data_IF_552981051708
#
_entry.id   IF_552981051708
#
_cell.length_a   1.000
_cell.length_b   1.000
_cell.length_c   1.000
_cell.angle_alpha   90.00
_cell.angle_beta   90.00
_cell.angle_gamma   90.00
#
_symmetry.space_group_name_H-M   'P 1'
#
loop_
_entity.id
_entity.type
_entity.pdbx_description
1 polymer ?
#
# COMPACT_ATOMS: atom_id res chain seq x y z
N UNK A 1 -29.65 30.94 21.02
CA UNK A 1 -28.72 32.08 21.30
C UNK A 1 -27.61 32.61 19.91
N UNK A 2 -28.29 33.06 18.84
CA UNK A 2 -27.05 33.12 18.10
C UNK A 2 -26.03 34.12 18.17
N UNK A 3 -24.83 33.71 18.25
CA UNK A 3 -23.88 34.83 18.67
C UNK A 3 -23.41 35.43 18.32
N UNK A 4 -23.09 36.78 18.53
CA UNK A 4 -23.36 37.98 17.54
C UNK A 4 -21.59 37.60 17.33
N UNK A 5 -21.16 37.84 15.37
CA UNK A 5 -20.22 38.24 15.43
C UNK A 5 -20.00 39.56 15.43
N UNK A 6 -18.89 40.14 16.86
CA UNK A 6 -18.02 41.07 16.76
C UNK A 6 -17.00 41.25 16.18
N UNK A 7 -16.63 42.52 15.78
CA UNK A 7 -15.24 42.32 15.11
C UNK A 7 -14.45 44.04 15.62
N UNK A 8 -13.36 43.76 16.27
CA UNK A 8 -12.51 44.52 16.87
C UNK A 8 -11.49 45.62 16.04
N UNK A 9 -11.01 45.13 15.07
CA UNK A 9 -10.55 45.89 13.90
C UNK A 9 -9.12 45.27 14.66
N UNK A 10 -8.61 44.44 15.17
CA UNK A 10 -7.05 44.18 15.88
C UNK A 10 -6.16 43.84 15.16
N UNK A 11 -5.16 43.66 15.22
CA UNK A 11 -4.15 43.02 13.89
C UNK A 11 -4.52 41.76 14.42
N UNK A 12 -4.40 41.03 15.54
CA UNK A 12 -4.98 39.40 15.34
C UNK A 12 -6.48 38.99 15.17
N UNK A 13 -7.17 39.88 14.42
CA UNK A 13 -8.84 39.47 14.21
C UNK A 13 -9.02 38.81 13.38
N UNK A 14 -9.22 37.26 13.77
CA UNK A 14 -9.53 36.45 12.94
C UNK A 14 -10.93 36.44 11.82
N UNK A 15 -11.56 37.41 11.88
CA UNK A 15 -12.49 37.86 10.77
C UNK A 15 -12.23 38.73 9.95
N UNK A 16 -12.01 37.74 8.69
CA UNK A 16 -11.65 38.97 7.49
C UNK A 16 -12.75 39.78 7.13
N UNK A 17 -12.09 40.96 6.95
CA UNK A 17 -13.23 42.51 6.99
C UNK A 17 -14.23 42.31 5.88
N UNK A 18 -14.42 41.74 4.46
CA UNK A 18 -14.92 41.64 3.64
C UNK A 18 -15.80 40.44 3.86
N UNK A 19 -15.89 39.62 4.69
CA UNK A 19 -16.91 38.74 5.38
C UNK A 19 -17.63 38.72 6.47
N UNK A 20 -16.83 39.96 7.67
CA UNK A 20 -17.69 40.85 7.77
C UNK A 20 -18.97 41.82 7.62
N UNK A 21 -18.27 42.50 6.63
CA UNK A 21 -19.27 43.26 5.92
C UNK A 21 -20.15 42.27 5.34
N UNK A 22 -20.33 41.65 4.82
CA UNK A 22 -21.14 40.36 3.99
C UNK A 22 -22.17 40.31 5.59
N UNK A 23 -21.45 39.85 6.22
CA UNK A 23 -22.28 39.16 7.24
C UNK A 23 -23.27 40.51 7.81
N UNK A 24 -23.06 41.44 8.17
CA UNK A 24 -23.26 42.17 8.76
C UNK A 24 -24.42 43.07 7.98
N UNK A 25 -24.37 43.12 6.61
CA UNK A 25 -25.03 43.28 5.63
C UNK A 25 -26.16 42.33 5.58
N UNK A 26 -25.70 41.30 5.90
CA UNK A 26 -27.18 40.17 5.39
C UNK A 26 -27.97 40.00 7.02
N UNK A 27 -27.23 40.49 7.97
CA UNK A 27 -28.07 40.59 9.49
C UNK A 27 -28.66 42.02 9.74
N UNK A 28 -28.52 42.78 8.75
CA UNK A 28 -29.04 44.57 9.41
C UNK A 28 -30.11 44.26 7.94
N UNK A 29 -30.34 43.83 6.68
CA UNK A 29 -31.29 43.35 5.78
C UNK A 29 -32.31 42.61 7.11
N UNK A 30 -31.71 41.68 7.23
CA UNK A 30 -32.69 40.47 8.15
C UNK A 30 -33.21 41.28 9.50
N UNK A 31 -32.71 42.04 9.79
CA UNK A 31 -33.18 43.04 11.00
C UNK A 31 -33.97 44.61 10.35
N UNK A 32 -34.52 43.90 9.11
CA UNK A 32 -35.60 45.14 8.22
C UNK A 32 -34.57 46.69 8.71
N UNK A 33 -33.82 46.65 8.44
CA UNK A 33 -32.67 48.17 8.85
C UNK A 33 -32.49 48.83 7.06
N UNK A 34 -33.29 50.18 6.90
CA UNK A 34 -33.00 50.27 5.08
C UNK A 34 -31.69 50.18 4.78
N UNK A 35 -31.40 50.31 3.46
CA UNK A 35 -29.78 50.56 3.33
C UNK A 35 -28.83 51.50 3.77
N UNK A 36 -29.55 52.85 3.52
CA UNK A 36 -29.08 53.93 4.10
C UNK A 36 -29.22 54.34 5.37
N UNK A 37 -29.19 53.23 6.33
CA UNK A 37 -29.20 53.66 7.48
C UNK A 37 -28.21 51.96 7.85
N UNK A 38 -27.16 51.91 7.05
CA UNK A 38 -26.32 50.78 7.37
C UNK A 38 -25.14 51.09 7.64
N UNK A 39 -24.44 52.15 7.26
CA UNK A 39 -23.36 52.90 7.73
C UNK A 39 -23.59 52.82 9.63
N UNK A 40 -24.60 53.75 9.45
CA UNK A 40 -25.40 53.94 11.55
C UNK A 40 -25.23 52.42 12.11
N UNK A 41 -25.84 51.95 12.00
CA UNK A 41 -26.24 50.28 12.46
C UNK A 41 -25.24 49.09 12.55
N UNK A 42 -24.23 49.41 11.57
CA UNK A 42 -22.83 48.67 11.56
C UNK A 42 -22.38 48.53 13.02
N UNK A 43 -22.36 49.63 13.69
CA UNK A 43 -21.48 49.87 15.03
C UNK A 43 -22.15 48.18 16.20
N UNK A 44 -23.09 48.42 15.73
CA UNK A 44 -23.96 47.28 16.73
C UNK A 44 -22.82 45.62 16.60
N UNK A 45 -22.30 46.04 15.21
CA UNK A 45 -21.51 44.65 14.98
C UNK A 45 -20.32 45.16 15.75
N UNK A 46 -19.79 46.11 16.08
CA UNK A 46 -18.45 46.51 16.71
C UNK A 46 -18.38 46.01 18.07
N UNK A 47 -17.13 45.54 18.43
CA UNK A 47 -16.57 45.33 19.91
C UNK A 47 -16.33 46.50 20.85
N UNK A 48 -17.49 47.34 21.34
CA UNK A 48 -17.42 48.71 22.47
C UNK A 48 -16.01 48.55 23.08
N UNK A 49 -15.20 49.89 22.63
CA UNK A 49 -13.63 50.01 22.71
C UNK A 49 -12.68 49.62 22.13
N UNK A 50 -12.79 49.01 20.86
CA UNK A 50 -11.92 48.78 19.86
C UNK A 50 -11.38 49.39 19.00
N UNK A 51 -10.56 48.84 18.15
CA UNK A 51 -9.88 49.50 17.14
C UNK A 51 -10.75 50.37 16.03
N UNK A 52 -11.97 49.21 15.76
CA UNK A 52 -12.91 50.01 14.84
C UNK A 52 -13.91 50.66 15.39
N UNK A 53 -14.19 51.08 16.37
CA UNK A 53 -14.97 51.57 17.58
C UNK A 53 -14.60 52.92 17.61
N UNK A 54 -13.09 52.75 18.10
CA UNK A 54 -12.66 54.14 17.89
C UNK A 54 -12.71 54.79 16.79
N UNK A 55 -12.27 53.87 15.43
CA UNK A 55 -11.91 54.57 14.31
C UNK A 55 -13.65 55.25 13.89
N UNK A 56 -14.30 54.26 13.67
CA UNK A 56 -16.17 54.29 13.39
C UNK A 56 -16.41 55.99 14.33
N UNK A 57 -15.78 56.41 15.70
CA UNK A 57 -16.20 57.28 16.09
C UNK A 57 -15.54 58.97 15.46
N UNK A 58 -14.08 58.51 14.78
CA UNK A 58 -13.46 59.75 14.29
C UNK A 58 -13.92 59.55 12.93
N UNK A 59 -14.61 58.58 12.29
CA UNK A 59 -15.21 58.61 10.35
C UNK A 59 -16.03 59.82 10.72
N UNK A 60 -15.95 60.74 9.37
CA UNK A 60 -16.78 61.34 8.17
C UNK A 60 -18.68 61.60 8.59
N UNK A 61 -18.96 62.40 8.97
CA UNK A 61 -20.34 62.00 9.46
C UNK A 61 -20.88 62.09 7.81
N UNK A 62 -20.28 62.46 6.85
CA UNK A 62 -21.19 62.12 5.60
C UNK A 62 -20.69 60.48 4.86
N UNK A 63 -19.30 60.14 5.44
CA UNK A 63 -19.40 58.78 5.12
C UNK A 63 -20.92 57.86 6.34
N UNK A 64 -20.67 58.28 7.30
CA UNK A 64 -21.69 57.76 8.44
C UNK A 64 -23.26 57.50 7.79
N UNK A 65 -23.39 58.64 7.07
CA UNK A 65 -24.53 59.55 6.84
C UNK A 65 -25.30 58.97 5.45
N UNK A 66 -23.89 58.68 4.51
CA UNK A 66 -23.78 57.68 3.36
C UNK A 66 -24.03 56.69 2.93
N UNK A 67 -23.59 56.15 1.59
CA UNK A 67 -24.11 55.19 1.48
C UNK A 67 -23.24 54.19 1.30
N UNK A 68 -23.69 52.56 1.55
CA UNK A 68 -22.95 51.75 2.18
C UNK A 68 -22.12 50.98 1.75
N UNK A 69 -21.34 51.69 0.10
CA UNK A 69 -20.70 51.41 -0.94
C UNK A 69 -19.64 52.12 -0.12
N UNK A 70 -20.00 53.20 -0.31
CA UNK A 70 -18.75 54.45 0.56
C UNK A 70 -18.10 54.21 1.78
N UNK A 71 -18.76 53.75 2.95
CA UNK A 71 -18.65 52.91 4.25
C UNK A 71 -18.31 52.12 3.66
N UNK A 72 -18.30 50.61 3.02
CA UNK A 72 -17.41 49.70 3.09
C UNK A 72 -16.51 50.29 2.40
N UNK A 73 -15.93 51.08 1.22
CA UNK A 73 -14.69 51.44 0.72
C UNK A 73 -13.40 52.36 1.62
N UNK A 74 -14.26 52.99 2.72
CA UNK A 74 -13.02 53.82 4.00
C UNK A 74 -13.40 52.49 4.78
N UNK A 75 -13.88 51.58 5.00
CA UNK A 75 -13.48 50.23 5.78
C UNK A 75 -12.79 49.33 5.94
N UNK A 76 -12.48 49.30 4.49
CA UNK A 76 -11.24 48.31 3.72
C UNK A 76 -9.92 49.04 3.38
N UNK A 77 -10.15 50.54 3.33
CA UNK A 77 -8.95 51.24 3.62
C UNK A 77 -8.22 51.11 4.74
N UNK A 78 -8.89 50.94 5.85
CA UNK A 78 -8.13 51.30 7.06
C UNK A 78 -8.38 50.25 7.80
N UNK A 79 -9.08 48.88 7.17
CA UNK A 79 -8.90 47.61 7.95
C UNK A 79 -8.94 46.77 6.64
N UNK A 80 -8.22 46.38 5.66
CA UNK A 80 -7.52 45.97 4.64
C UNK A 80 -7.97 44.62 5.02
N UNK A 81 -8.91 43.79 4.18
CA UNK A 81 -8.84 42.14 4.63
C UNK A 81 -7.56 41.80 4.27
N UNK A 82 -7.25 40.36 5.62
CA UNK A 82 -6.62 39.73 5.27
C UNK A 82 -6.59 39.17 3.87
N UNK A 83 -6.00 39.58 2.53
CA UNK A 83 -5.21 38.77 1.62
C UNK A 83 -4.49 37.47 2.37
N UNK A 84 -5.38 36.65 2.00
CA UNK A 84 -5.11 34.91 2.34
C UNK A 84 -4.39 34.89 1.12
N UNK A 85 -2.68 34.72 1.47
CA UNK A 85 -1.66 34.68 0.50
C UNK A 85 -2.12 33.55 -0.49
N UNK A 86 -2.36 34.04 -1.75
CA UNK A 86 -2.40 32.99 -2.11
C UNK A 86 -1.85 31.96 -2.44
N UNK A 87 -2.01 31.03 -2.39
CA UNK A 87 -0.61 29.46 -1.84
C UNK A 87 -0.33 29.67 -3.43
N UNK A 88 0.88 29.90 -3.73
CA UNK A 88 1.54 29.77 -4.99
C UNK A 88 1.90 28.63 -5.57
N UNK A 89 2.11 28.77 -7.14
CA UNK A 89 1.48 27.72 -7.69
C UNK A 89 2.82 26.54 -7.23
N UNK A 90 4.14 26.62 -6.80
CA UNK A 90 4.48 26.31 -5.78
C UNK A 90 3.89 25.42 -4.80
N UNK A 91 3.53 26.06 -3.61
CA UNK A 91 2.58 25.81 -2.76
C UNK A 91 1.08 24.82 -3.10
N UNK A 92 0.46 24.73 -3.89
CA UNK A 92 -0.67 23.70 -4.66
C UNK A 92 0.42 22.99 -5.43
N UNK A 93 1.63 22.84 -5.93
CA UNK A 93 2.05 21.97 -6.28
C UNK A 93 2.45 21.14 -5.44
N UNK A 94 3.03 21.69 -4.45
CA UNK A 94 3.50 21.06 -2.74
C UNK A 94 2.85 20.15 -2.32
N UNK A 95 0.98 20.83 -2.45
CA UNK A 95 0.10 20.21 -1.72
C UNK A 95 -0.65 19.10 -2.40
N UNK A 96 -0.77 19.15 -4.05
CA UNK A 96 -0.84 18.03 -4.39
C UNK A 96 -0.03 16.60 -4.45
N UNK A 97 1.92 17.02 -4.50
CA UNK A 97 2.59 16.23 -3.98
C UNK A 97 2.28 15.37 -2.78
N UNK A 98 1.81 15.78 -1.94
CA UNK A 98 1.74 15.88 -0.53
C UNK A 98 0.16 14.69 -0.18
N UNK A 99 -0.54 14.89 -1.32
CA UNK A 99 -2.09 14.46 -0.92
C UNK A 99 -2.01 13.09 -1.04
N UNK A 100 -2.74 12.35 -0.12
CA UNK A 100 -2.96 10.65 0.11
C UNK A 100 -4.14 10.94 0.80
N UNK A 101 -4.70 9.31 -0.05
CA UNK A 101 -5.72 8.89 0.45
C UNK A 101 -5.76 7.16 1.37
N UNK A 102 -6.23 6.47 2.48
CA UNK A 102 -5.93 5.63 3.27
C UNK A 102 -6.81 4.70 2.36
N UNK A 103 -6.19 3.33 2.50
CA UNK A 103 -7.19 2.10 2.22
C UNK A 103 -8.56 2.24 2.94
N UNK A 104 -8.35 2.78 4.01
CA UNK A 104 -10.01 2.49 5.12
C UNK A 104 -10.81 3.69 4.65
N UNK A 105 -10.38 5.14 4.21
CA UNK A 105 -11.42 5.77 3.80
C UNK A 105 -11.53 5.75 2.42
N UNK A 106 -11.10 4.46 1.50
CA UNK A 106 -11.57 4.45 0.17
C UNK A 106 -12.75 3.48 0.10
N UNK A 107 -14.18 3.86 -1.00
CA UNK A 107 -14.97 3.58 -1.26
C UNK A 107 -16.01 3.82 0.37
N UNK A 108 -16.10 4.56 1.21
CA UNK A 108 -16.41 4.84 2.07
C UNK A 108 -17.35 6.19 1.33
N UNK A 109 -19.09 6.74 2.18
CA UNK A 109 -19.37 7.91 2.12
C UNK A 109 -18.58 8.91 3.01
N UNK A 110 -18.67 9.99 2.50
CA UNK A 110 -18.12 10.92 3.37
C UNK A 110 -19.60 11.60 4.37
N UNK A 111 -20.19 11.69 5.78
CA UNK A 111 -21.15 11.86 6.16
C UNK A 111 -22.15 13.34 6.23
N UNK A 112 -21.10 13.91 5.43
CA UNK A 112 -21.90 15.61 5.41
C UNK A 112 -22.88 15.48 4.09
N UNK A 113 -21.52 15.00 2.91
CA UNK A 113 -21.49 15.51 1.60
C UNK A 113 -22.36 14.35 0.83
N UNK A 114 -22.48 12.89 1.65
CA UNK A 114 -22.83 11.70 0.75
C UNK A 114 -22.06 11.36 -0.25
N UNK A 115 -20.82 12.09 -0.64
CA UNK A 115 -20.01 11.78 -1.71
C UNK A 115 -19.11 11.01 -1.67
N UNK A 116 -18.51 9.59 -2.42
CA UNK A 116 -17.90 8.59 -2.41
C UNK A 116 -16.28 9.52 -1.93
N UNK A 117 -15.68 9.21 -0.89
CA UNK A 117 -14.55 9.79 -0.78
C UNK A 117 -13.54 9.55 -2.26
N UNK A 118 -13.12 8.92 -2.52
CA UNK A 118 -12.40 8.74 -4.02
C UNK A 118 -13.22 9.76 -4.46
N UNK A 119 -14.10 9.83 -5.03
CA UNK A 119 -14.62 10.89 -5.96
C UNK A 119 -14.13 12.35 -5.42
N UNK A 120 -14.40 12.70 -4.22
CA UNK A 120 -13.58 13.92 -3.40
C UNK A 120 -12.32 13.60 -3.45
N UNK A 121 -12.08 13.37 -3.09
CA UNK A 121 -10.15 12.94 -3.49
C UNK A 121 -9.56 13.37 -5.01
N UNK A 122 -10.12 12.57 -5.96
CA UNK A 122 -10.05 13.22 -7.31
C UNK A 122 -10.58 14.44 -7.79
N UNK A 123 -11.61 15.21 -6.91
CA UNK A 123 -11.95 16.52 -7.23
C UNK A 123 -11.01 17.46 -6.64
N UNK A 124 -10.33 16.95 -5.51
CA UNK A 124 -9.38 17.80 -4.96
C UNK A 124 -7.88 17.92 -5.97
N UNK A 125 -7.51 16.68 -6.56
CA UNK A 125 -5.99 16.90 -6.73
C UNK A 125 -6.35 17.41 -8.37
N UNK A 126 -7.62 17.34 -9.12
CA UNK A 126 -7.84 18.08 -10.05
C UNK A 126 -7.66 19.92 -9.73
N UNK A 127 -8.81 20.04 -9.03
CA UNK A 127 -8.57 21.44 -8.71
C UNK A 127 -7.40 22.01 -8.17
N UNK A 128 -6.44 21.35 -7.07
CA UNK A 128 -4.46 21.43 -7.43
C UNK A 128 -4.05 22.04 -8.22
N UNK A 129 -4.11 20.86 -9.55
CA UNK A 129 -3.65 20.69 -10.65
C UNK A 129 -3.97 21.86 -11.31
N UNK A 130 -5.42 22.48 -11.53
CA UNK A 130 -5.76 23.56 -11.87
C UNK A 130 -5.04 25.33 -11.68
N UNK A 131 -4.95 24.78 -9.93
CA UNK A 131 -4.43 26.56 -9.61
C UNK A 131 -3.02 25.72 -9.40
N UNK A 132 -2.12 24.81 -9.52
CA UNK A 132 -0.74 25.00 -10.04
C UNK A 132 -0.44 25.06 -11.61
N UNK A 133 -1.55 25.06 -12.47
CA UNK A 133 -1.34 25.39 -13.95
C UNK A 133 -0.82 24.62 -14.25
N UNK A 134 -0.74 23.05 -13.99
CA UNK A 134 -0.28 21.46 -14.86
C UNK A 134 -1.44 20.75 -15.51
N UNK A 135 -2.90 21.53 -15.15
CA UNK A 135 -3.95 20.57 -15.52
C UNK A 135 -4.21 19.85 -16.61
N UNK A 136 -3.56 20.41 -17.66
CA UNK A 136 -3.58 20.42 -18.80
C UNK A 136 -2.15 19.44 -19.96
N UNK A 137 -1.53 18.77 -18.35
CA UNK A 137 -0.23 18.45 -18.73
C UNK A 137 -0.07 16.97 -17.67
N UNK A 138 0.67 15.99 -18.60
CA UNK A 138 0.56 14.78 -17.42
C UNK A 138 1.80 15.04 -16.33
N UNK A 139 2.80 16.02 -16.19
CA UNK A 139 3.66 16.74 -15.27
C UNK A 139 2.83 16.35 -13.59
N UNK A 140 3.73 15.52 -12.77
CA UNK A 140 3.23 15.03 -11.57
C UNK A 140 2.21 13.87 -11.59
N UNK A 141 2.07 13.35 -12.36
CA UNK A 141 0.78 12.38 -12.36
C UNK A 141 1.49 11.16 -12.02
N UNK A 142 3.00 10.92 -12.27
CA UNK A 142 3.39 9.45 -12.10
C UNK A 142 3.48 9.61 -10.08
N UNK A 143 3.99 10.45 -10.27
CA UNK A 143 4.38 10.95 -8.76
C UNK A 143 3.18 11.08 -7.75
N UNK A 144 1.78 11.31 -7.92
CA UNK A 144 0.35 11.29 -7.27
C UNK A 144 0.45 9.37 -7.33
N UNK A 145 0.54 9.39 -8.38
CA UNK A 145 -0.22 7.65 -8.72
C UNK A 145 1.08 6.29 -7.92
N UNK A 146 2.20 6.95 -7.47
CA UNK A 146 2.88 6.29 -6.70
C UNK A 146 2.17 6.43 -5.47
N UNK A 147 2.18 7.80 -4.80
CA UNK A 147 1.32 7.36 -3.76
C UNK A 147 -0.03 7.39 -3.31
N UNK A 148 -0.38 6.80 -4.26
CA UNK A 148 -1.81 6.10 -4.14
C UNK A 148 -2.11 4.49 -3.48
N UNK A 149 -2.64 4.20 -2.74
CA UNK A 149 -2.77 2.67 -2.35
C UNK A 149 -2.72 1.64 -3.32
N UNK A 150 -2.40 0.74 -2.59
CA UNK A 150 -1.72 -0.37 -3.87
C UNK A 150 -3.03 -0.92 -4.61
N UNK A 151 -3.93 -1.24 -3.67
CA UNK A 151 -5.34 -1.60 -3.70
C UNK A 151 -5.90 -1.05 -5.01
N UNK A 152 -5.83 0.28 -4.98
CA UNK A 152 -6.20 1.05 -6.37
C UNK A 152 -4.95 1.15 -7.45
N UNK A 153 -3.89 1.24 -7.22
CA UNK A 153 -2.98 1.65 -8.17
C UNK A 153 -2.79 0.99 -9.69
N UNK A 154 -3.17 -0.17 -9.32
CA UNK A 154 -3.22 -1.01 -10.77
C UNK A 154 -4.10 -0.84 -12.02
N UNK A 155 -5.34 -0.10 -10.89
CA UNK A 155 -6.50 0.05 -12.12
C UNK A 155 -6.19 1.56 -12.33
N UNK A 156 -5.71 2.49 -11.73
CA UNK A 156 -5.53 3.40 -12.09
C UNK A 156 -4.19 3.61 -13.28
N UNK A 157 -5.43 4.52 -14.52
CA UNK A 157 -3.74 4.77 -15.26
C UNK A 157 -2.49 5.86 -14.98
N UNK A 158 -1.08 5.48 -15.25
CA UNK A 158 0.07 5.69 -15.01
C UNK A 158 0.06 6.76 -16.16
N UNK A 159 -0.12 6.50 -17.43
CA UNK A 159 -0.13 6.66 -18.38
C UNK A 159 -0.54 7.66 -18.87
N UNK A 160 -2.17 8.36 -18.23
CA UNK A 160 -2.74 9.42 -18.61
C UNK A 160 -1.75 11.04 -18.84
N UNK A 161 -2.99 11.09 -20.15
CA UNK A 161 -2.60 12.65 -20.92
C UNK A 161 -2.22 13.88 -20.13
N UNK A 162 -3.02 13.82 -18.94
CA UNK A 162 -4.04 15.28 -18.68
C UNK A 162 -4.32 14.79 -17.32
N UNK A 163 -4.24 16.02 -16.71
CA UNK A 163 -4.93 15.38 -14.73
C UNK A 163 -6.48 14.90 -14.95
N UNK A 164 -7.48 15.51 -15.79
CA UNK A 164 -8.38 15.26 -15.95
C UNK A 164 -8.76 13.78 -16.91
N UNK A 165 -8.10 13.46 -17.42
CA UNK A 165 -7.67 11.77 -17.70
C UNK A 165 -7.67 10.81 -16.45
N UNK A 166 -6.41 11.38 -15.43
CA UNK A 166 -5.86 10.88 -14.32
C UNK A 166 -6.93 10.89 -13.67
N UNK A 167 -7.49 11.60 -13.08
CA UNK A 167 -8.45 11.94 -11.94
C UNK A 167 -10.09 11.52 -12.16
N UNK A 168 -10.44 11.21 -13.37
CA UNK A 168 -11.63 10.42 -14.20
C UNK A 168 -11.26 9.37 -13.84
N UNK A 169 -10.00 8.63 -14.20
CA UNK A 169 -9.50 6.94 -13.79
C UNK A 169 -9.91 6.49 -12.44
N UNK A 170 -10.12 7.62 -11.42
CA UNK A 170 -9.97 7.46 -9.94
C UNK A 170 -11.02 7.13 -9.91
N UNK A 171 -12.15 8.47 -10.31
CA UNK A 171 -13.78 8.44 -10.53
C UNK A 171 -14.27 7.14 -10.71
N UNK A 172 -13.95 6.63 -11.87
CA UNK A 172 -15.01 5.34 -12.40
C UNK A 172 -14.57 4.18 -11.66
N UNK A 173 -13.58 4.07 -10.50
CA UNK A 173 -13.17 2.85 -9.45
C UNK A 173 -14.69 2.52 -9.09
N UNK A 174 -15.12 1.22 -9.47
CA UNK A 174 -16.43 0.61 -8.89
C UNK A 174 -16.16 0.69 -7.50
N UNK A 175 -17.05 1.27 -6.17
CA UNK A 175 -16.65 0.96 -5.08
C UNK A 175 -17.47 -0.60 -5.02
N UNK A 176 -17.78 -1.72 -5.74
CA UNK A 176 -18.05 -2.83 -5.39
C UNK A 176 -16.88 -3.34 -5.17
N UNK A 177 -15.94 -3.27 -6.23
CA UNK A 177 -14.52 -3.74 -6.46
C UNK A 177 -13.51 -3.20 -5.55
N UNK A 178 -14.16 -1.96 -4.80
CA UNK A 178 -13.36 -1.35 -3.83
C UNK A 178 -13.51 -2.24 -2.54
N UNK A 179 -15.05 -2.55 -2.43
CA UNK A 179 -14.99 -3.28 -1.28
C UNK A 179 -14.81 -4.42 -1.12
N UNK A 180 -15.27 -5.56 -2.07
CA UNK A 180 -14.73 -6.60 -2.09
C UNK A 180 -13.21 -6.71 -1.96
N UNK A 181 -12.41 -6.04 -2.53
CA UNK A 181 -11.14 -5.85 -2.64
C UNK A 181 -10.56 -5.33 -0.36
N UNK A 182 -11.07 -4.80 -0.07
CA UNK A 182 -10.94 -4.70 1.37
C UNK A 182 -11.32 -5.86 1.89
N UNK A 183 -12.15 -7.03 1.31
CA UNK A 183 -12.54 -7.87 2.34
C UNK A 183 -11.86 -8.75 1.71
N UNK A 184 -11.35 -9.22 0.65
CA UNK A 184 -9.83 -9.94 0.27
C UNK A 184 -9.15 -9.55 1.09
N UNK A 185 -8.40 -8.33 1.39
CA UNK A 185 -7.54 -8.28 2.58
C UNK A 185 -7.72 -7.86 4.00
N UNK A 186 -8.95 -7.71 4.34
CA UNK A 186 -9.17 -8.21 5.45
C UNK A 186 -9.62 -9.76 5.62
N UNK A 187 -10.04 -10.32 4.77
CA UNK A 187 -10.87 -11.30 4.83
C UNK A 187 -9.32 -12.62 4.77
N UNK A 188 -7.92 -12.35 4.00
CA UNK A 188 -6.90 -12.56 4.06
C UNK A 188 -6.27 -12.31 5.56
N UNK A 189 -7.02 -11.94 6.73
CA UNK A 189 -6.50 -11.78 8.20
C UNK A 189 -7.69 -12.71 8.66
N UNK A 190 -9.19 -12.68 8.21
CA UNK A 190 -10.00 -13.39 9.06
C UNK A 190 -9.87 -14.96 8.60
N UNK A 191 -9.63 -15.38 7.38
CA UNK A 191 -9.60 -16.71 6.64
C UNK A 191 -8.48 -17.43 7.46
N UNK A 192 -7.12 -16.61 8.09
CA UNK A 192 -6.61 -16.89 9.49
C UNK A 192 -7.15 -17.12 10.51
N UNK A 193 -8.05 -17.28 11.17
CA UNK A 193 -8.91 -17.31 12.30
C UNK A 193 -10.12 -18.40 12.47
N UNK A 194 -10.90 -18.30 11.14
CA UNK A 194 -11.88 -19.33 11.57
C UNK A 194 -12.19 -20.31 10.62
N UNK A 195 -12.03 -21.26 10.48
CA UNK A 195 -12.55 -22.32 9.73
C UNK A 195 -13.93 -23.09 10.58
N UNK A 196 -14.82 -23.34 10.03
CA UNK A 196 -15.72 -25.11 11.20
C UNK A 196 -15.74 -25.84 10.18
N UNK A 197 -15.08 -27.26 11.08
CA UNK A 197 -14.98 -27.96 10.10
C UNK A 197 -16.27 -28.77 9.47
N UNK A 198 -16.21 -28.77 8.47
CA UNK A 198 -17.14 -29.50 7.60
C UNK A 198 -16.92 -30.95 8.11
N UNK A 199 -17.45 -31.75 8.06
CA UNK A 199 -17.35 -32.93 7.88
C UNK A 199 -18.20 -32.99 6.41
N UNK A 200 -17.30 -33.94 5.50
CA UNK A 200 -17.40 -34.54 4.30
C UNK A 200 -17.98 -36.22 4.38
N UNK A 201 -19.56 -36.21 4.22
CA UNK A 201 -20.13 -37.43 3.79
C UNK A 201 -19.62 -38.14 2.52
N UNK A 202 -19.03 -39.02 2.47
CA UNK A 202 -18.59 -39.64 1.31
C UNK A 202 -19.57 -39.87 -0.04
N UNK A 203 -19.99 -39.72 -1.08
CA UNK A 203 -21.01 -40.09 -2.33
C UNK A 203 -20.03 -41.07 -3.46
N UNK A 204 -20.02 -42.20 -2.78
CA UNK A 204 -19.08 -43.10 -3.75
C UNK A 204 -19.40 -43.31 -5.38
N UNK A 205 -18.73 -43.46 -6.21
CA UNK A 205 -18.83 -44.05 -7.58
C UNK A 205 -17.93 -44.44 -8.00
N UNK A 206 -18.11 -45.74 -7.89
CA UNK A 206 -17.96 -47.30 -8.85
C UNK A 206 -17.93 -47.28 -10.03
N UNK A 207 -17.02 -47.53 -11.19
CA UNK A 207 -17.21 -47.64 -12.27
C UNK A 207 -15.62 -48.30 -12.86
N UNK A 208 -16.00 -49.75 -13.52
CA UNK A 208 -14.80 -49.97 -13.74
C UNK A 208 -13.87 -49.95 -15.23
N UNK A 209 -13.21 -50.10 -15.70
CA UNK A 209 -12.30 -50.31 -16.74
C UNK A 209 -13.33 -50.85 -17.98
N UNK A 210 -12.88 -50.73 -19.45
CA UNK A 210 -12.47 -51.44 -20.32
C UNK A 210 -11.50 -50.72 -21.76
N UNK A 211 -11.55 -51.24 -22.42
CA UNK A 211 -10.61 -50.63 -23.51
C UNK A 211 -11.01 -50.36 -25.23
N UNK A 212 -9.79 -50.26 -25.75
CA UNK A 212 -9.34 -50.30 -27.30
C UNK A 212 -9.25 -49.51 -28.45
N UNK A 213 -8.20 -49.13 -28.85
CA UNK A 213 -8.28 -48.56 -30.01
C UNK A 213 -8.45 -48.51 -31.52
N UNK A 214 -8.36 -47.38 -32.00
CA UNK A 214 -8.14 -47.28 -33.17
C UNK A 214 -7.19 -45.92 -33.40
N UNK A 215 -6.17 -45.96 -34.68
CA UNK A 215 -5.79 -44.30 -35.53
C UNK A 215 -6.67 -43.61 -36.51
N UNK A 216 -6.08 -42.22 -36.67
CA UNK A 216 -6.33 -41.88 -38.06
C UNK A 216 -7.72 -40.64 -38.44
N UNK A 217 -6.84 -40.03 -38.59
CA UNK A 217 -7.76 -38.66 -39.54
C UNK A 217 -8.52 -37.30 -38.90
N UNK A 218 -7.81 -36.06 -38.85
CA UNK A 218 -8.62 -34.71 -38.76
C UNK A 218 -7.88 -34.17 -37.93
N UNK A 219 -7.41 -32.93 -38.51
CA UNK A 219 -6.41 -31.82 -38.00
C UNK A 219 -7.48 -30.55 -37.69
N UNK A 220 -7.41 -30.21 -36.51
CA UNK A 220 -7.93 -29.00 -36.20
C UNK A 220 -6.68 -27.82 -35.53
N UNK A 221 -5.91 -26.65 -35.88
CA UNK A 221 -5.60 -25.43 -35.92
C UNK A 221 -4.76 -25.41 -34.36
N UNK A 222 -3.31 -25.42 -34.84
CA UNK A 222 -2.34 -24.84 -33.71
C UNK A 222 -2.63 -23.28 -34.04
N UNK A 223 -2.95 -22.31 -32.81
CA UNK A 223 -3.14 -20.86 -32.56
C UNK A 223 -1.42 -20.99 -32.15
N UNK A 224 -0.05 -21.38 -32.62
CA UNK A 224 0.65 -20.72 -31.51
C UNK A 224 0.83 -19.51 -31.09
N UNK A 225 0.38 -19.64 -29.79
CA UNK A 225 1.15 -18.21 -29.08
C UNK A 225 2.46 -17.79 -29.72
N UNK A 226 2.79 -16.44 -29.53
CA UNK A 226 3.99 -16.11 -29.80
C UNK A 226 4.92 -16.93 -28.51
N UNK A 227 5.76 -17.53 -28.76
CA UNK A 227 6.99 -17.47 -27.59
C UNK A 227 7.92 -16.61 -27.67
N UNK A 228 7.59 -15.84 -26.49
CA UNK A 228 8.29 -14.54 -26.38
C UNK A 228 9.82 -15.02 -25.77
N UNK A 229 11.27 -14.77 -26.52
CA UNK A 229 12.24 -15.20 -25.82
C UNK A 229 12.52 -15.16 -24.18
N UNK A 230 12.34 -15.92 -23.33
CA UNK A 230 12.47 -16.38 -22.18
C UNK A 230 14.17 -15.09 -21.93
N UNK A 231 13.64 -14.21 -22.01
CA UNK A 231 14.95 -13.62 -21.07
C UNK A 231 16.11 -13.89 -20.00
N UNK A 232 17.26 -13.99 -20.67
CA UNK A 232 18.05 -15.02 -19.81
C UNK A 232 18.89 -14.26 -18.89
N UNK A 233 18.31 -14.12 -17.82
CA UNK A 233 18.89 -14.03 -16.47
C UNK A 233 20.22 -14.32 -16.59
N UNK A 234 21.51 -13.06 -16.55
CA UNK A 234 22.67 -13.79 -16.10
C UNK A 234 22.68 -14.62 -15.30
N UNK A 235 23.66 -15.63 -15.26
CA UNK A 235 24.03 -16.42 -13.80
C UNK A 235 25.51 -16.20 -13.49
N UNK A 236 25.29 -16.32 -11.82
CA UNK A 236 26.31 -15.50 -11.05
C UNK A 236 27.95 -16.52 -11.87
N UNK A 237 28.47 -15.77 -11.84
CA UNK A 237 30.30 -16.57 -12.05
C UNK A 237 30.74 -17.28 -10.55
N UNK A 238 31.82 -17.68 -10.60
CA UNK A 238 31.80 -18.68 -9.41
C UNK A 238 32.35 -18.30 -8.34
N UNK A 239 33.15 -17.11 -7.98
CA UNK A 239 33.55 -16.30 -7.17
C UNK A 239 32.39 -15.97 -6.34
N UNK A 240 31.35 -15.03 -7.09
CA UNK A 240 30.08 -14.69 -6.64
C UNK A 240 29.31 -15.67 -6.59
N UNK A 241 29.41 -16.80 -6.50
CA UNK A 241 28.27 -17.84 -5.84
C UNK A 241 28.95 -18.30 -4.53
N UNK A 242 30.53 -18.30 -4.63
CA UNK A 242 30.99 -18.36 -3.64
C UNK A 242 30.64 -17.50 -2.66
N UNK A 243 30.66 -16.06 -3.02
CA UNK A 243 30.33 -15.20 -1.91
C UNK A 243 28.68 -15.38 -1.39
N UNK A 244 27.93 -15.27 -2.34
CA UNK A 244 26.84 -15.77 -2.08
C UNK A 244 26.16 -17.17 -1.01
N UNK A 245 26.95 -18.16 -0.99
CA UNK A 245 27.15 -19.06 -0.06
C UNK A 245 27.83 -19.00 0.91
N UNK A 246 28.55 -18.20 0.74
CA UNK A 246 29.20 -17.64 2.32
C UNK A 246 28.00 -16.49 3.03
N UNK A 247 27.74 -15.88 2.36
CA UNK A 247 26.62 -14.85 3.05
C UNK A 247 25.45 -15.58 3.19
N UNK A 248 24.96 -16.40 2.60
CA UNK A 248 24.02 -17.47 3.20
C UNK A 248 23.82 -18.43 4.49
N UNK A 249 25.23 -18.49 4.30
CA UNK A 249 25.77 -19.25 5.96
C UNK A 249 26.21 -18.63 6.77
N UNK A 250 26.49 -17.28 6.79
CA UNK A 250 26.41 -16.45 7.76
C UNK A 250 25.67 -16.11 8.47
N UNK A 251 24.24 -15.59 7.68
CA UNK A 251 23.15 -15.07 8.12
C UNK A 251 22.48 -16.28 9.67
N UNK A 252 22.69 -16.05 10.80
CA UNK A 252 21.94 -16.38 11.94
C UNK A 252 20.63 -16.22 11.54
N UNK A 253 19.22 -17.28 11.34
CA UNK A 253 18.36 -16.99 11.19
C UNK A 253 17.92 -16.37 12.83
N UNK A 254 16.83 -15.73 13.09
CA UNK A 254 15.67 -15.72 14.33
C UNK A 254 15.22 -16.83 14.78
N UNK A 255 15.09 -16.81 16.06
CA UNK A 255 14.47 -17.94 16.76
C UNK A 255 13.14 -17.89 16.51
N UNK A 256 12.35 -18.96 16.29
CA UNK A 256 10.75 -19.00 16.29
C UNK A 256 10.14 -18.93 17.29
N UNK A 257 10.15 -17.27 17.73
CA UNK A 257 9.70 -16.65 19.34
C UNK A 257 8.93 -15.58 18.79
N UNK A 258 7.99 -15.18 19.50
CA UNK A 258 7.60 -13.82 19.75
C UNK A 258 8.39 -12.91 19.19
N UNK A 259 9.64 -12.46 20.04
CA UNK A 259 10.69 -11.74 20.34
C UNK A 259 11.49 -12.15 18.78
N UNK A 260 11.74 -13.20 18.56
CA UNK A 260 12.27 -13.35 17.11
C UNK A 260 11.54 -12.69 15.93
N UNK A 261 10.51 -12.91 15.98
CA UNK A 261 9.27 -12.22 14.71
C UNK A 261 9.81 -10.55 14.89
N UNK A 262 9.56 -10.35 16.22
CA UNK A 262 9.54 -8.84 15.90
C UNK A 262 11.71 -8.36 15.67
N UNK A 263 11.89 -8.75 15.58
CA UNK A 263 13.63 -8.57 15.17
C UNK A 263 13.85 -8.81 14.02
N UNK A 264 12.87 -10.17 13.34
CA UNK A 264 13.22 -10.28 11.94
C UNK A 264 12.14 -9.33 10.80
N UNK A 265 10.93 -8.79 11.77
CA UNK A 265 10.52 -7.68 11.26
C UNK A 265 11.22 -6.40 10.94
N UNK A 266 12.30 -5.92 12.18
CA UNK A 266 12.65 -5.09 11.73
C UNK A 266 13.74 -5.04 10.99
N UNK A 267 14.45 -6.82 10.74
CA UNK A 267 15.39 -6.67 9.64
C UNK A 267 14.85 -6.53 8.19
N UNK A 268 13.92 -6.92 8.20
CA UNK A 268 12.96 -6.98 7.06
C UNK A 268 12.89 -5.17 6.57
N UNK A 269 12.57 -4.40 7.42
CA UNK A 269 12.56 -2.76 7.20
C UNK A 269 13.79 -2.63 6.96
N UNK A 270 15.19 -2.85 7.87
CA UNK A 270 16.89 -2.56 7.27
C UNK A 270 17.00 -2.70 6.09
N UNK A 271 16.33 -4.19 5.74
CA UNK A 271 16.64 -4.58 4.18
C UNK A 271 15.86 -4.07 3.43
N UNK A 272 14.64 -3.78 3.14
CA UNK A 272 13.90 -2.84 2.16
C UNK A 272 15.04 -1.27 2.34
N UNK A 273 15.09 -0.87 3.51
CA UNK A 273 15.71 0.53 3.37
C UNK A 273 16.95 0.52 2.57
N UNK A 274 17.74 -0.26 2.39
CA UNK A 274 19.36 -0.71 1.79
C UNK A 274 19.43 -1.22 0.73
N UNK A 275 18.21 -2.02 0.20
CA UNK A 275 18.02 -2.42 -1.20
C UNK A 275 17.13 -2.34 -1.81
N UNK A 276 16.12 -1.19 -1.28
CA UNK A 276 14.83 -1.08 -1.99
C UNK A 276 13.59 -1.58 -1.83
N UNK A 277 12.75 -1.33 -1.89
CA UNK A 277 11.26 -2.27 -1.35
C UNK A 277 10.28 -3.04 -2.73
N UNK A 278 10.79 -3.21 -3.57
CA UNK A 278 9.83 -2.73 -4.81
C UNK A 278 10.65 -3.94 -5.81
N UNK A 279 10.75 -5.33 -5.21
CA UNK A 279 11.15 -6.59 -6.14
C UNK A 279 12.61 -6.13 -6.67
N UNK A 280 13.32 -6.48 -5.16
CA UNK A 280 15.02 -6.53 -5.68
C UNK A 280 15.47 -7.74 -6.40
N UNK A 281 15.99 -7.10 -6.90
CA UNK A 281 16.82 -7.44 -8.11
C UNK A 281 18.18 -8.55 -7.25
N UNK A 282 18.02 -9.62 -6.73
CA UNK A 282 18.77 -10.23 -5.72
C UNK A 282 19.97 -10.45 -6.38
N UNK A 283 21.37 -10.39 -5.92
CA UNK A 283 22.68 -10.78 -6.59
C UNK A 283 23.62 -11.35 -4.99
N UNK A 284 24.86 -11.49 -5.39
CA UNK A 284 25.47 -12.54 -4.58
C UNK A 284 25.74 -11.70 -2.97
N UNK A 285 25.85 -10.39 -2.99
CA UNK A 285 25.60 -9.39 -1.49
C UNK A 285 24.58 -9.49 -1.21
N UNK A 286 23.58 -9.88 -1.27
CA UNK A 286 22.11 -9.41 -0.32
C UNK A 286 21.90 -11.04 0.31
N UNK A 287 20.82 -10.65 1.72
CA UNK A 287 21.08 -11.72 2.09
C UNK A 287 19.50 -11.05 2.90
N UNK A 288 18.44 -11.97 2.33
CA UNK A 288 17.24 -11.85 2.44
C UNK A 288 16.78 -12.19 3.84
N UNK A 289 16.30 -11.30 4.90
CA UNK A 289 16.13 -11.93 5.79
C UNK A 289 14.53 -13.27 5.82
N UNK A 290 14.91 -14.28 6.30
CA UNK A 290 13.94 -15.31 6.09
C UNK A 290 13.36 -15.70 7.25
N UNK A 291 11.80 -15.98 7.22
CA UNK A 291 10.78 -16.21 8.36
C UNK A 291 11.24 -17.25 9.68
N UNK A 292 11.27 -16.93 10.77
CA UNK A 292 11.68 -17.75 11.70
C UNK A 292 10.65 -18.88 11.72
N UNK A 293 11.42 -19.91 12.28
CA UNK A 293 10.61 -21.14 12.12
C UNK A 293 10.57 -22.04 10.76
N UNK A 294 11.45 -21.52 9.40
CA UNK A 294 11.82 -21.80 8.47
C UNK A 294 13.19 -22.33 8.03
N UNK A 295 13.22 -23.57 7.14
CA UNK A 295 14.13 -23.73 6.54
C UNK A 295 15.27 -23.16 5.89
N UNK A 296 16.81 -23.08 6.00
CA UNK A 296 17.70 -22.36 5.16
C UNK A 296 17.71 -22.25 3.77
N UNK A 297 17.59 -20.99 3.03
CA UNK A 297 17.68 -21.33 1.87
C UNK A 297 18.79 -21.76 1.19
N UNK A 298 18.41 -22.79 -0.02
CA UNK A 298 19.31 -23.82 -0.78
C UNK A 298 19.13 -25.26 -0.05
N UNK A 299 18.57 -25.79 1.44
CA UNK A 299 18.46 -27.03 1.50
C UNK A 299 17.33 -27.72 1.78
N UNK A 300 16.71 -27.65 0.08
CA UNK A 300 15.34 -27.98 -0.34
C UNK A 300 14.29 -27.61 0.07
N UNK A 301 13.83 -26.62 0.46
CA UNK A 301 12.83 -26.19 1.34
C UNK A 301 11.36 -25.83 -0.08
N UNK A 302 10.44 -25.64 0.34
CA UNK A 302 9.06 -25.24 -0.66
C UNK A 302 9.23 -23.68 -0.51
N UNK A 303 9.20 -23.05 -1.48
CA UNK A 303 9.07 -21.57 -1.68
C UNK A 303 8.34 -20.97 -1.30
N UNK A 304 7.11 -21.69 -1.06
CA UNK A 304 5.80 -21.49 -0.51
C UNK A 304 5.15 -20.60 1.27
N UNK A 305 6.28 -22.44 1.91
CA UNK A 305 6.06 -21.99 2.93
C UNK A 305 7.48 -22.43 3.80
N UNK A 306 8.29 -22.19 3.38
CA UNK A 306 9.75 -22.39 3.44
C UNK A 306 10.36 -23.77 4.40
N UNK A 307 9.27 -24.72 4.56
CA UNK A 307 9.58 -26.35 5.16
C UNK A 307 10.06 -26.84 3.71
N UNK A 308 10.36 -28.30 3.78
CA UNK A 308 10.63 -29.55 3.34
C UNK A 308 10.09 -29.53 2.23
N UNK A 309 10.72 -30.18 1.11
CA UNK A 309 9.95 -29.96 -0.33
C UNK A 309 8.79 -31.12 -0.10
N UNK A 310 7.53 -30.75 -0.96
CA UNK A 310 6.78 -31.92 -0.64
C UNK A 310 6.24 -32.14 -2.31
N UNK A 311 7.11 -31.96 -3.08
CA UNK A 311 6.86 -32.38 -4.78
C UNK A 311 6.09 -31.32 -5.23
N UNK A 312 6.42 -31.40 -6.88
CA UNK A 312 5.94 -30.33 -7.41
C UNK A 312 4.39 -30.45 -7.68
N UNK A 313 3.74 -29.09 -7.43
CA UNK A 313 2.31 -28.94 -7.35
C UNK A 313 2.02 -29.80 -5.95
N UNK A 314 2.43 -30.05 -5.58
CA UNK A 314 2.10 -30.58 -3.98
C UNK A 314 1.36 -29.08 -2.94
N UNK A 315 0.03 -29.46 -2.41
CA UNK A 315 0.06 -28.29 -1.64
C UNK A 315 0.55 -28.67 -0.22
N UNK A 316 1.01 -27.35 0.31
CA UNK A 316 1.84 -27.55 1.88
C UNK A 316 1.48 -27.75 2.39
N UNK A 317 2.18 -28.58 3.63
CA UNK A 317 1.52 -29.16 5.06
C UNK A 317 0.76 -28.42 5.58
N UNK A 318 -0.16 -29.02 6.21
CA UNK A 318 -1.39 -28.16 6.91
C UNK A 318 -0.64 -27.42 7.83
N UNK A 319 -1.35 -26.03 8.18
CA UNK A 319 -0.34 -25.18 9.66
C UNK A 319 0.85 -25.11 9.31
N UNK A 320 1.85 -24.69 7.71
CA UNK A 320 3.02 -24.43 7.81
C UNK A 320 3.48 -23.08 7.43
N UNK A 321 2.10 -22.12 7.30
CA UNK A 321 2.06 -21.04 6.85
C UNK A 321 2.84 -20.59 5.78
N UNK A 322 2.70 -19.34 4.87
CA UNK A 322 2.95 -18.31 4.03
C UNK A 322 3.61 -17.78 3.98
N UNK A 323 5.31 -18.65 3.77
CA UNK A 323 6.35 -17.03 3.26
C UNK A 323 6.22 -15.72 2.94
N UNK A 324 6.35 -15.27 2.89
CA UNK A 324 6.27 -13.26 2.04
C UNK A 324 7.23 -13.87 0.75
N UNK A 325 6.17 -13.30 -0.49
CA UNK A 325 6.74 -13.42 -1.67
C UNK A 325 8.09 -13.16 -2.22
N UNK A 326 9.02 -12.15 -1.32
CA UNK A 326 9.97 -11.56 -1.57
C UNK A 326 10.87 -12.94 -0.78
N UNK A 327 10.79 -13.59 -0.11
CA UNK A 327 11.23 -14.79 0.37
C UNK A 327 11.44 -15.50 -0.58
N UNK A 328 10.42 -16.24 -1.10
CA UNK A 328 9.97 -17.23 -1.94
C UNK A 328 10.73 -16.96 -3.30
N UNK A 329 10.89 -15.75 -3.70
CA UNK A 329 11.94 -15.34 -4.92
C UNK A 329 13.18 -15.41 -4.45
N UNK A 330 13.69 -14.78 -3.21
CA UNK A 330 14.75 -15.35 -2.68
C UNK A 330 15.34 -16.40 -2.64
N UNK A 331 14.41 -17.49 -2.07
CA UNK A 331 15.01 -19.09 -1.65
C UNK A 331 15.07 -19.71 -3.22
N UNK A 332 14.23 -19.02 -4.56
CA UNK A 332 13.93 -19.37 -5.69
C UNK A 332 15.79 -18.85 -6.45
N UNK A 333 16.45 -18.01 -6.42
CA UNK A 333 17.17 -17.35 -6.98
C UNK A 333 18.06 -18.00 -5.91
N UNK A 334 18.80 -18.34 -4.46
CA UNK A 334 19.33 -19.03 -4.24
C UNK A 334 19.64 -20.50 -4.45
N UNK A 335 18.33 -20.92 -4.78
CA UNK A 335 18.42 -22.31 -5.47
C UNK A 335 19.26 -22.65 -7.03
N UNK A 336 18.77 -21.68 -7.70
CA UNK A 336 18.82 -21.43 -9.01
C UNK A 336 20.49 -21.32 -9.33
N UNK A 337 21.21 -20.51 -8.56
CA UNK A 337 22.51 -19.94 -8.23
C UNK A 337 23.59 -21.28 -8.21
N UNK A 338 23.32 -21.62 -6.74
CA UNK A 338 23.98 -22.62 -6.06
C UNK A 338 23.77 -24.13 -6.21
N UNK A 339 22.41 -24.73 -6.70
CA UNK A 339 22.02 -25.49 -7.06
C UNK A 339 21.48 -26.58 -5.69
N UNK A 340 20.96 -27.87 -5.66
CA UNK A 340 20.72 -28.46 -4.64
C UNK A 340 21.36 -28.83 -3.83
N UNK A 341 22.00 -29.18 -2.53
CA UNK A 341 23.24 -29.55 -1.99
C UNK A 341 23.17 -30.87 -2.56
N UNK A 342 24.17 -31.22 -2.94
CA UNK A 342 24.62 -32.43 -3.75
C UNK A 342 24.95 -33.47 -2.30
N UNK A 343 23.67 -34.32 -1.86
CA UNK A 343 24.28 -35.45 -1.10
C UNK A 343 25.90 -35.65 -1.68
N UNK A 344 26.39 -35.77 -0.73
CA UNK A 344 27.86 -36.55 -0.84
C UNK A 344 27.80 -37.50 -0.79
N UNK A 345 28.07 -38.05 -2.31
CA UNK A 345 28.03 -39.29 -2.65
C UNK A 345 29.52 -39.74 -1.86
N UNK A 346 29.11 -40.30 -0.67
CA UNK A 346 30.38 -41.17 -0.29
C UNK A 346 30.46 -41.98 -1.12
N UNK A 347 31.65 -41.58 -1.88
CA UNK A 347 32.57 -42.90 -2.70
C UNK A 347 32.62 -43.74 -1.33
N UNK A 348 32.15 -45.11 -1.17
CA UNK A 348 32.84 -46.13 -0.08
C UNK A 348 33.48 -46.44 -1.17
N UNK A 349 35.02 -45.93 -1.33
CA UNK A 349 36.31 -46.72 -1.92
C UNK A 349 36.11 -48.11 -0.85
N UNK A 350 35.91 -48.94 -1.95
CA UNK A 350 36.05 -50.56 -1.68
C UNK A 350 37.70 -50.14 -1.88
N UNK A 351 37.94 -50.12 -0.32
CA UNK A 351 39.31 -50.75 -0.12
C UNK A 351 39.55 -52.71 -0.06
N UNK A 352 39.68 -53.15 -1.36
CA UNK A 352 40.06 -54.31 -1.25
C UNK A 352 41.58 -54.53 -1.13
N UNK A 353 41.47 -54.98 0.39
CA UNK A 353 42.89 -56.13 0.50
C UNK A 353 41.94 -57.33 1.10
N UNK A 354 42.04 -58.12 0.17
CA UNK A 354 41.66 -59.61 0.19
C UNK A 354 43.37 -59.67 1.28
N UNK A 355 43.43 -60.77 2.49
CA UNK A 355 44.08 -61.93 2.19
C UNK A 355 43.72 -62.79 3.93
N UNK A 356 43.62 -63.73 4.19
CA UNK A 356 43.52 -64.94 5.18
C UNK A 356 42.26 -65.14 6.41
N UNK A 357 41.99 -66.63 5.95
CA UNK A 357 41.77 -67.68 6.52
C UNK A 357 40.06 -67.86 7.13
N UNK A 358 39.19 -68.84 6.65
CA UNK A 358 39.33 -70.16 6.57
C UNK A 358 39.10 -70.68 8.02
N UNK A 359 38.41 -71.60 8.45
CA UNK A 359 38.33 -72.24 9.72
C UNK A 359 36.77 -71.98 10.49
N UNK A 360 35.55 -72.03 10.30
CA UNK A 360 34.92 -73.67 10.33
C UNK A 360 35.43 -73.99 11.75
N UNK A 361 34.68 -73.81 12.55
CA UNK A 361 34.75 -74.55 14.21
C UNK A 361 32.86 -74.76 14.67
N UNK A 362 33.00 -76.28 14.18
CA UNK A 362 31.69 -76.87 14.57
C UNK A 362 32.21 -76.87 16.34
N UNK A 363 30.68 -76.40 17.34
CA UNK A 363 30.39 -77.09 17.98
C UNK A 363 29.23 -76.03 19.18
N UNK A 364 28.31 -76.77 19.64
CA UNK A 364 28.23 -77.87 20.04
C UNK A 364 26.59 -78.01 20.61
N UNK A 365 25.88 -79.26 20.12
CA UNK A 365 24.37 -79.26 20.25
C UNK A 365 24.57 -79.47 22.06
N UNK A 366 23.91 -79.53 23.12
CA UNK A 366 23.65 -79.03 24.08
C UNK A 366 21.96 -78.60 24.56
N UNK A 367 21.15 -79.62 24.03
CA UNK A 367 20.09 -80.25 25.17
C UNK A 367 20.16 -80.73 26.45
N UNK A 368 19.19 -79.68 27.37
CA UNK A 368 19.34 -80.75 28.92
C UNK A 368 18.91 -79.68 30.17
N UNK A 369 17.82 -79.35 30.14
CA UNK A 369 17.06 -79.60 31.57
C UNK A 369 15.60 -79.11 31.72
N UNK A 370 14.92 -80.25 31.83
CA UNK A 370 13.71 -80.54 32.60
C UNK A 370 12.26 -79.74 32.38
N UNK A 371 11.82 -80.48 31.70
CA UNK A 371 10.61 -80.99 32.38
C UNK A 371 10.01 -82.46 31.30
#
# INVERSE_FOLDING_TARGET
MVERTQFSGDIDEKINSKDFLRTAESQLLTMGVAEAKFAKKVTLFFKAGSRVDTWYEELNQEVKDGDWDKFSSEFLKEFPSTQIAKPTEFEHRKELLACRITVEELGTRDEDTQEWTHHRFARKLFNLAKAAKIAGSSSDIIAVHENLPRMIRGKVKEDAKDWEEFTESIRKLEVRWIKDRKEEEKGSGRWRQSWPQRSQTPANRTGSNEDVFNATGGGRSNFAAPVYPRRQIPSLNETQKTTLRANVDMYKQKPNTSEGIEEWKRDLVNFFTTWGSRNPQFNERMVYPYTPGTLKPGSGECFKCGRAWHGKGGECPPGSGSIPVNEGHWRAFVQRELGYPKAAQVNVVGEEDNEWMLLGFEQGNGEGSTA
#
